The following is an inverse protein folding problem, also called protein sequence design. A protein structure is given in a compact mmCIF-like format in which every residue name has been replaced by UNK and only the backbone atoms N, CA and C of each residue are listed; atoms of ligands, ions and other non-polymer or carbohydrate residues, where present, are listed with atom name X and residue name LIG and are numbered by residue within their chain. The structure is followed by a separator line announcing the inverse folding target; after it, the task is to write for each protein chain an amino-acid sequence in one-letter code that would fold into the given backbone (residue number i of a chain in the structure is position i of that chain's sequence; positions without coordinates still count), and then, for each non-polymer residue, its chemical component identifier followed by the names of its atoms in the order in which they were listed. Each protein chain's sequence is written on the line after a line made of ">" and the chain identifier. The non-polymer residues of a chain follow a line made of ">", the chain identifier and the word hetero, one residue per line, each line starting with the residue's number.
data_IF_950735753762
#
_entry.id   IF_950735753762
#
_cell.length_a   1.000
_cell.length_b   1.000
_cell.length_c   1.000
_cell.angle_alpha   90.00
_cell.angle_beta   90.00
_cell.angle_gamma   90.00
#
_symmetry.space_group_name_H-M   'P 1'
#
loop_
_entity.id
_entity.type
_entity.pdbx_description
1 polymer ?
#
# COMPACT_ATOMS: atom_id res chain seq x y z
N UNK A 1 -1.18 -16.55 6.57
CA UNK A 1 -0.09 -16.09 6.86
C UNK A 1 1.27 -16.62 7.09
N UNK A 2 1.41 -17.91 7.50
CA UNK A 2 2.47 -18.53 7.76
C UNK A 2 3.59 -19.37 7.19
N UNK A 3 2.95 -19.60 5.62
CA UNK A 3 4.17 -20.56 5.17
C UNK A 3 5.40 -19.73 4.35
N UNK A 4 5.17 -18.73 3.69
CA UNK A 4 5.75 -17.58 2.99
C UNK A 4 7.23 -17.16 3.59
N UNK A 5 6.58 -16.91 5.46
CA UNK A 5 7.61 -16.39 6.25
C UNK A 5 8.66 -16.56 6.82
N UNK A 6 8.55 -18.38 6.61
CA UNK A 6 9.44 -19.56 7.28
C UNK A 6 10.58 -19.46 6.12
N UNK A 7 10.48 -19.50 4.83
CA UNK A 7 11.16 -19.23 3.74
C UNK A 7 12.25 -18.07 3.58
N UNK A 8 11.87 -17.16 4.17
CA UNK A 8 12.78 -15.97 4.37
C UNK A 8 13.52 -15.55 5.81
N UNK A 9 13.39 -16.26 7.08
CA UNK A 9 13.24 -16.06 7.96
C UNK A 9 14.67 -17.69 8.21
N UNK A 10 15.83 -17.40 7.74
CA UNK A 10 16.64 -18.00 8.50
C UNK A 10 17.27 -17.59 9.70
N UNK A 11 17.24 -17.99 11.34
CA UNK A 11 17.62 -17.83 12.47
C UNK A 11 18.63 -17.25 12.36
N UNK A 12 19.55 -16.43 11.53
CA UNK A 12 20.79 -16.01 11.64
C UNK A 12 20.85 -14.51 12.01
N UNK A 13 22.14 -14.18 13.54
CA UNK A 13 21.35 -13.15 13.65
C UNK A 13 21.89 -12.17 13.03
N UNK A 14 22.02 -12.40 11.56
CA UNK A 14 22.44 -11.17 10.62
C UNK A 14 21.30 -10.53 9.88
N UNK A 15 21.78 -9.48 8.49
CA UNK A 15 20.74 -8.70 7.95
C UNK A 15 20.21 -9.78 6.75
N UNK A 16 18.89 -10.26 6.75
CA UNK A 16 18.43 -10.88 5.93
C UNK A 16 18.81 -10.76 4.32
N UNK A 17 19.13 -9.45 3.91
CA UNK A 17 19.53 -8.92 2.73
C UNK A 17 20.37 -7.92 2.58
N UNK A 18 21.38 -8.33 1.69
CA UNK A 18 22.62 -7.38 1.24
C UNK A 18 21.65 -6.13 0.64
N UNK A 19 22.26 -5.19 0.20
CA UNK A 19 22.29 -3.43 -0.22
C UNK A 19 21.80 -3.93 -1.50
N UNK A 20 20.86 -3.38 -2.14
CA UNK A 20 20.02 -3.61 -3.34
C UNK A 20 19.52 -2.17 -4.24
N UNK A 21 19.76 -1.35 -3.65
CA UNK A 21 18.93 -0.34 -4.53
C UNK A 21 19.77 0.29 -5.45
N UNK A 22 21.13 0.11 -5.77
CA UNK A 22 21.36 0.39 -6.88
C UNK A 22 21.01 -0.73 -7.91
N UNK A 23 21.01 -1.97 -7.63
CA UNK A 23 20.41 -2.99 -8.66
C UNK A 23 18.66 -2.54 -9.00
N UNK A 24 18.24 -2.21 -7.78
CA UNK A 24 17.14 -1.91 -8.16
C UNK A 24 16.98 -1.01 -9.18
N UNK A 25 17.47 0.09 -8.85
CA UNK A 25 17.48 1.33 -9.57
C UNK A 25 17.79 1.23 -10.83
N UNK A 26 19.11 0.11 -11.72
CA UNK A 26 19.21 -0.08 -12.67
C UNK A 26 18.37 -1.17 -13.04
N UNK A 27 17.52 -1.95 -12.62
CA UNK A 27 16.72 -2.81 -12.96
C UNK A 27 15.03 -2.02 -13.28
N UNK A 28 14.86 -0.80 -12.75
CA UNK A 28 13.57 -0.05 -12.86
C UNK A 28 13.75 0.47 -14.41
N UNK A 29 15.18 0.82 -14.34
CA UNK A 29 15.35 1.97 -15.60
C UNK A 29 15.40 1.22 -17.26
N UNK A 30 16.77 -0.07 -16.94
CA UNK A 30 17.39 -0.76 -18.07
C UNK A 30 16.77 -2.15 -18.67
N UNK A 31 15.99 -2.18 -17.56
CA UNK A 31 15.61 -3.89 -17.81
C UNK A 31 13.85 -3.84 -18.14
N UNK A 32 13.03 -2.89 -17.05
CA UNK A 32 11.77 -2.50 -17.04
C UNK A 32 11.31 -1.54 -18.26
N UNK A 33 12.06 -0.72 -18.44
CA UNK A 33 11.95 0.98 -19.45
C UNK A 33 11.16 1.63 -18.17
N UNK A 34 11.04 1.63 -17.43
CA UNK A 34 9.95 2.83 -16.27
C UNK A 34 10.79 3.79 -15.99
N UNK A 35 10.46 5.26 -16.73
CA UNK A 35 10.85 5.85 -16.76
C UNK A 35 10.40 6.97 -15.23
N UNK A 36 10.69 6.99 -14.16
CA UNK A 36 9.96 7.29 -12.93
C UNK A 36 10.86 8.90 -12.79
N UNK A 37 9.62 9.54 -12.28
CA UNK A 37 10.54 11.32 -11.76
C UNK A 37 11.61 11.12 -11.07
N UNK A 38 12.84 12.42 -10.76
CA UNK A 38 13.79 11.75 -9.64
C UNK A 38 13.05 11.34 -8.39
N UNK A 39 13.95 10.54 -7.41
CA UNK A 39 13.80 10.55 -6.25
C UNK A 39 12.74 9.35 -5.90
N UNK A 40 11.72 9.09 -7.20
CA UNK A 40 10.51 8.26 -6.81
C UNK A 40 10.39 6.88 -6.65
N UNK A 41 12.03 6.44 -7.45
CA UNK A 41 12.16 4.55 -6.76
C UNK A 41 12.33 4.66 -5.90
N UNK A 42 12.77 5.10 -4.88
CA UNK A 42 12.45 4.75 -3.24
C UNK A 42 11.57 4.66 -3.07
N UNK A 43 10.21 4.94 -3.62
CA UNK A 43 8.71 4.70 -2.97
C UNK A 43 7.67 4.48 -4.36
N UNK A 44 7.84 4.46 -5.11
CA UNK A 44 7.34 3.54 -6.25
C UNK A 44 6.81 2.19 -5.72
N UNK A 45 7.16 1.68 -5.26
CA UNK A 45 6.70 0.31 -4.72
C UNK A 45 5.48 0.15 -3.23
N UNK A 46 5.98 1.77 -3.09
CA UNK A 46 5.29 1.90 -1.77
C UNK A 46 3.70 2.39 -2.22
N UNK A 47 4.27 3.25 -3.12
CA UNK A 47 3.24 4.05 -3.99
C UNK A 47 2.04 2.97 -4.56
N UNK A 48 2.74 2.00 -5.10
CA UNK A 48 1.83 0.86 -6.04
C UNK A 48 0.75 0.08 -4.88
N UNK A 49 1.98 -0.19 -4.10
CA UNK A 49 0.68 -1.19 -2.62
C UNK A 49 -0.24 -0.38 -2.38
N UNK A 50 -0.06 1.25 -1.91
CA UNK A 50 -1.00 1.96 -1.26
C UNK A 50 -2.15 1.97 -2.39
N UNK A 51 -1.85 2.49 -3.44
CA UNK A 51 -3.24 2.81 -4.23
C UNK A 51 -3.82 1.52 -4.82
N UNK A 52 -3.07 0.48 -4.96
CA UNK A 52 -4.19 -0.76 -5.65
C UNK A 52 -4.52 -1.39 -4.23
N UNK A 53 -4.08 -0.83 -2.79
CA UNK A 53 -4.59 -1.10 -1.71
C UNK A 53 -6.53 -0.62 -1.87
N UNK A 54 -6.15 0.52 -2.04
CA UNK A 54 -7.53 1.79 -2.12
C UNK A 54 -8.52 0.91 -3.13
N UNK A 55 -7.82 0.96 -4.36
CA UNK A 55 -8.66 0.18 -5.51
C UNK A 55 -9.41 -0.99 -5.02
N UNK A 56 -8.83 -1.73 -4.45
CA UNK A 56 -9.52 -2.63 -3.93
C UNK A 56 -10.21 -2.59 -3.00
N UNK A 57 -10.77 -1.40 -2.39
CA UNK A 57 -12.18 -0.93 -1.53
C UNK A 57 -10.80 -1.26 -0.18
N UNK A 58 -10.14 -1.20 0.07
CA UNK A 58 -9.29 -0.94 1.42
C UNK A 58 -9.72 0.19 2.08
N UNK A 59 -9.47 -0.41 3.27
CA UNK A 59 -9.77 0.84 4.37
C UNK A 59 -8.97 2.11 4.71
N UNK A 60 -8.89 3.43 4.16
CA UNK A 60 -7.63 4.36 4.65
C UNK A 60 -7.28 4.28 5.98
N UNK A 61 -8.34 4.62 6.64
CA UNK A 61 -7.27 4.36 8.38
C UNK A 61 -6.50 3.01 8.31
N UNK A 62 -6.83 2.05 8.19
CA UNK A 62 -5.81 1.07 8.00
C UNK A 62 -4.63 0.73 6.76
N UNK A 63 -4.71 1.48 5.99
CA UNK A 63 -3.67 1.85 4.99
C UNK A 63 -2.87 3.07 5.65
N UNK A 64 -3.10 3.75 6.87
CA UNK A 64 -2.70 4.81 7.57
C UNK A 64 -1.55 3.79 8.64
N UNK A 65 -2.40 3.05 9.15
CA UNK A 65 -1.29 2.27 10.00
C UNK A 65 -0.18 1.00 9.39
N UNK A 66 -0.72 0.53 8.15
CA UNK A 66 0.33 -0.62 7.43
C UNK A 66 1.11 0.54 6.79
N UNK A 67 1.11 1.66 6.34
CA UNK A 67 2.49 2.76 5.71
C UNK A 67 2.76 3.48 7.48
N UNK A 68 2.55 3.32 8.43
CA UNK A 68 3.18 3.70 9.79
C UNK A 68 2.96 5.42 9.56
N UNK A 69 1.78 6.36 8.94
CA UNK A 69 1.94 7.63 8.50
C UNK A 69 1.67 8.59 9.74
N UNK A 70 2.21 9.04 10.15
CA UNK A 70 1.28 10.03 11.89
C UNK A 70 0.58 10.50 11.58
N UNK A 71 0.45 11.32 10.39
CA UNK A 71 -1.01 12.11 10.15
C UNK A 71 -1.54 11.23 9.02
N UNK A 72 -2.68 11.28 8.95
CA UNK A 72 -3.70 10.99 8.18
C UNK A 72 -3.59 11.76 7.03
N UNK A 73 -3.71 12.96 7.15
CA UNK A 73 -3.11 13.77 6.19
C UNK A 73 -2.31 13.20 4.40
N UNK A 74 -1.62 12.54 5.31
CA UNK A 74 -0.38 11.99 4.19
C UNK A 74 -0.99 10.92 3.29
N UNK A 75 -1.97 10.09 4.21
CA UNK A 75 -2.42 9.00 3.29
C UNK A 75 -3.72 9.14 2.83
N UNK A 76 -4.46 10.57 2.83
CA UNK A 76 -5.46 10.76 1.95
C UNK A 76 -4.79 11.12 0.90
N UNK A 77 -3.58 11.11 0.17
CA UNK A 77 -2.90 11.29 -1.47
C UNK A 77 -3.47 10.21 -2.09
N UNK A 78 -3.98 8.89 -1.50
CA UNK A 78 -4.64 7.52 -2.02
C UNK A 78 -5.95 7.92 -2.38
N UNK A 79 -6.79 8.53 -1.61
CA UNK A 79 -7.98 8.54 -0.91
C UNK A 79 -8.75 8.45 -2.44
N UNK A 80 -8.24 9.25 -3.68
CA UNK A 80 -8.92 9.13 -4.96
C UNK A 80 -9.31 7.75 -5.40
N UNK A 81 -7.95 7.21 -4.85
CA UNK A 81 -8.47 5.51 -5.88
C UNK A 81 -9.32 4.41 -4.99
N UNK A 82 -9.88 5.09 -3.84
CA UNK A 82 -10.97 4.10 -3.23
C UNK A 82 -12.25 4.30 -4.03
N UNK A 83 -12.85 3.28 -4.63
CA UNK A 83 -14.39 3.12 -5.03
C UNK A 83 -15.22 3.86 -4.78
N UNK A 84 -16.32 4.45 -5.64
CA UNK A 84 -17.33 5.07 -5.02
C UNK A 84 -18.47 4.48 -4.51
N UNK A 85 -18.22 4.61 -2.78
CA UNK A 85 -19.16 4.37 -1.48
C UNK A 85 -20.75 5.22 -1.88
N UNK A 86 -20.95 5.81 -2.36
CA UNK A 86 -22.06 6.88 -2.19
C UNK A 86 -23.32 5.98 -1.82
N UNK A 87 -23.47 4.85 -2.15
CA UNK A 87 -24.54 3.73 -1.93
C UNK A 87 -24.34 3.71 -0.67
N UNK A 88 -23.76 3.35 0.00
CA UNK A 88 -23.54 2.84 1.66
C UNK A 88 -23.97 4.16 2.26
N UNK A 89 -24.32 5.11 1.99
CA UNK A 89 -24.64 6.21 3.18
C UNK A 89 -26.33 5.71 2.99
N UNK A 90 -26.93 5.06 1.98
CA UNK A 90 -28.14 4.56 1.74
C UNK A 90 -28.73 2.93 2.57
N UNK A 91 -27.78 2.49 2.23
CA UNK A 91 -27.49 1.17 2.99
C UNK A 91 -27.10 1.18 4.47
N UNK A 92 -26.37 1.50 5.08
CA UNK A 92 -25.82 2.07 6.05
C UNK A 92 -26.47 2.89 7.30
N UNK A 93 -27.56 3.52 6.79
CA UNK A 93 -27.34 4.75 7.74
C UNK A 93 -28.51 3.94 9.05
N UNK A 94 -28.26 4.92 9.94
CA UNK A 94 -28.89 4.10 11.06
C UNK A 94 -30.56 3.91 11.18
N UNK A 95 -31.41 4.73 10.12
CA UNK A 95 -32.51 4.07 10.26
C UNK A 95 -33.22 3.02 9.36
N UNK A 96 -32.20 2.53 8.61
CA UNK A 96 -32.81 1.50 7.75
C UNK A 96 -33.28 0.32 7.81
N UNK A 97 -32.58 0.44 9.18
CA UNK A 97 -32.92 -0.43 10.54
C UNK A 97 -34.05 -0.80 11.50
N UNK A 98 -34.42 0.55 11.33
CA UNK A 98 -35.27 0.71 12.34
C UNK A 98 -36.67 0.31 12.12
N UNK A 99 -37.06 0.20 11.09
CA UNK A 99 -38.52 0.06 10.39
C UNK A 99 -39.14 -1.58 9.71
N UNK A 100 -38.59 -2.46 9.96
CA UNK A 100 -38.72 -3.86 9.59
C UNK A 100 -38.95 -4.45 10.83
#
# INVERSE_FOLDING_TARGET
>A
MTQQSHELYKPTSGKLFVECYTPFCYILKNKLGLELPSGQASHVLRHTFASHFMMNGGNILVLRDILGHADIAITMRYAHFAPDHLSDAVTKNPIAGIGA
#
